data_IF_813641299388
#
_entry.id   IF_813641299388
#
_cell.length_a   1.000
_cell.length_b   1.000
_cell.length_c   1.000
_cell.angle_alpha   90.00
_cell.angle_beta   90.00
_cell.angle_gamma   90.00
#
_symmetry.space_group_name_H-M   'P 1'
#
loop_
_entity.id
_entity.type
_entity.pdbx_description
1 polymer ?
#
# COMPACT_ATOMS: atom_id res chain seq x y z
N UNK A 1 7.78 10.17 10.79
CA UNK A 1 7.74 10.32 9.13
C UNK A 1 6.00 9.70 8.93
N UNK A 2 5.24 9.06 8.92
CA UNK A 2 3.64 8.34 8.57
C UNK A 2 3.29 9.69 9.30
N UNK A 3 3.52 9.49 10.75
CA UNK A 3 2.57 10.64 11.52
C UNK A 3 3.06 11.91 11.16
N UNK A 4 3.91 12.43 10.79
CA UNK A 4 4.20 13.69 10.47
C UNK A 4 3.74 14.00 9.25
N UNK A 5 4.01 13.38 8.26
CA UNK A 5 2.99 13.36 6.98
C UNK A 5 1.18 13.30 6.98
N UNK A 6 0.89 12.84 7.94
CA UNK A 6 -0.64 12.57 8.57
C UNK A 6 -0.75 14.03 9.24
N UNK A 7 -0.11 15.26 9.31
CA UNK A 7 -0.13 16.08 10.13
C UNK A 7 0.33 16.05 11.52
N UNK A 8 0.54 15.15 12.12
CA UNK A 8 0.99 15.12 13.79
C UNK A 8 0.14 13.88 14.22
N UNK A 9 -0.11 13.02 15.40
CA UNK A 9 -0.78 12.15 15.99
C UNK A 9 -1.97 12.56 16.25
N UNK A 10 -2.29 13.74 16.82
CA UNK A 10 -4.00 14.85 16.88
C UNK A 10 -4.19 14.93 15.82
N UNK A 11 -3.82 14.76 14.53
CA UNK A 11 -4.39 14.94 13.44
C UNK A 11 -5.30 13.53 13.13
N UNK A 12 -4.64 12.04 13.52
CA UNK A 12 -4.91 11.03 13.00
C UNK A 12 -6.07 11.16 14.39
N UNK A 13 -7.15 9.99 13.34
CA UNK A 13 -8.54 9.79 14.55
C UNK A 13 -8.70 8.38 14.50
N UNK A 14 -8.48 7.30 12.87
CA UNK A 14 -8.22 5.98 13.06
C UNK A 14 -7.51 5.47 12.02
N UNK A 15 -7.00 4.56 12.50
CA UNK A 15 -6.29 3.27 11.38
C UNK A 15 -6.65 2.50 11.19
N UNK A 16 -6.45 2.17 9.81
CA UNK A 16 -7.00 0.98 9.33
C UNK A 16 -6.63 0.16 8.17
N UNK A 17 -6.36 -0.89 7.93
CA UNK A 17 -5.76 -1.20 6.56
C UNK A 17 -6.79 -2.27 6.06
N UNK A 18 -6.46 -2.58 4.55
CA UNK A 18 -6.66 -3.52 3.79
C UNK A 18 -5.33 -4.33 3.09
N UNK A 19 -5.60 -5.02 2.30
CA UNK A 19 -4.15 -6.08 2.17
C UNK A 19 -3.50 -5.29 1.13
N UNK A 20 -3.22 -4.19 1.08
CA UNK A 20 -1.86 -2.86 0.46
C UNK A 20 -2.18 -1.81 0.85
N UNK A 21 -3.15 -1.41 1.55
CA UNK A 21 -3.52 -0.11 1.41
C UNK A 21 -3.68 0.03 3.29
N UNK A 22 -2.75 1.12 3.48
CA UNK A 22 -3.03 1.79 5.07
C UNK A 22 -4.13 3.09 5.02
N UNK A 23 -5.55 2.66 5.92
CA UNK A 23 -6.69 3.84 5.57
C UNK A 23 -6.46 4.14 6.77
N UNK A 24 -6.21 5.38 6.99
CA UNK A 24 -6.60 6.56 7.96
C UNK A 24 -7.48 7.77 7.58
N UNK A 25 -8.02 7.94 8.63
CA UNK A 25 -8.77 8.79 9.39
C UNK A 25 -8.25 10.04 9.41
N UNK A 26 -8.37 11.15 9.32
CA UNK A 26 -7.74 12.57 9.38
C UNK A 26 -8.35 13.14 10.08
N UNK A 27 -8.27 14.16 10.99
CA UNK A 27 -9.07 15.36 11.35
C UNK A 27 -9.49 16.75 10.31
N UNK A 28 -8.14 16.69 10.22
CA UNK A 28 -7.48 17.99 8.86
C UNK A 28 -6.77 17.68 8.24
N UNK A 29 -7.75 17.23 6.80
CA UNK A 29 -6.84 16.70 5.48
C UNK A 29 -6.08 17.91 5.25
N UNK A 30 -5.94 19.16 5.20
CA UNK A 30 -5.11 20.05 4.85
C UNK A 30 -3.67 19.90 5.42
N UNK A 31 -3.59 19.06 6.43
CA UNK A 31 -2.69 19.07 7.63
C UNK A 31 -1.38 17.92 6.82
N UNK A 32 -1.85 16.96 6.18
CA UNK A 32 -1.55 15.98 5.13
C UNK A 32 -0.40 16.64 4.05
N UNK A 33 0.26 16.57 4.20
CA UNK A 33 1.54 16.18 3.36
C UNK A 33 2.29 15.14 2.79
N UNK A 34 2.06 14.53 1.40
CA UNK A 34 2.04 13.93 0.45
C UNK A 34 3.57 13.77 0.28
N UNK A 35 4.25 14.48 -0.03
CA UNK A 35 5.94 14.49 -0.06
C UNK A 35 6.43 13.49 1.16
N UNK A 36 6.36 13.60 2.47
CA UNK A 36 6.48 13.01 3.70
C UNK A 36 5.88 12.02 3.29
N UNK A 37 4.94 11.54 3.34
CA UNK A 37 4.19 10.28 2.90
C UNK A 37 5.05 9.38 1.52
N UNK A 38 5.11 9.87 1.30
CA UNK A 38 6.11 9.43 -0.15
C UNK A 38 7.69 8.65 0.26
N UNK A 39 8.01 9.86 1.38
CA UNK A 39 9.43 9.66 1.62
C UNK A 39 9.60 8.46 2.44
N UNK A 40 8.43 8.22 3.26
CA UNK A 40 8.12 6.86 4.15
C UNK A 40 7.67 5.62 3.14
N UNK A 41 8.28 5.79 2.09
CA UNK A 41 7.90 4.46 1.20
C UNK A 41 6.89 3.72 0.11
N UNK A 42 5.63 5.01 0.52
CA UNK A 42 4.33 4.55 -0.29
C UNK A 42 4.47 4.54 -1.56
N UNK A 43 3.44 3.75 -2.40
CA UNK A 43 4.03 3.77 -4.18
C UNK A 43 3.22 4.21 -4.25
N UNK A 44 1.83 5.09 -3.26
CA UNK A 44 0.87 6.41 -4.00
C UNK A 44 -0.17 6.46 -2.39
N UNK A 45 -0.76 8.11 -2.59
CA UNK A 45 -1.30 8.50 -1.77
C UNK A 45 -2.80 8.82 -2.53
N UNK A 46 -3.79 8.15 -1.66
CA UNK A 46 -5.31 8.50 -2.48
C UNK A 46 -6.28 9.40 -1.17
N UNK A 47 -6.10 10.52 -1.57
CA UNK A 47 -7.50 11.58 -0.56
C UNK A 47 -8.38 11.02 -0.96
N UNK A 48 -9.64 11.19 -0.20
CA UNK A 48 -11.05 11.74 -0.54
C UNK A 48 -11.31 12.44 0.88
N UNK A 49 -12.05 13.20 1.34
CA UNK A 49 -12.26 14.02 2.40
C UNK A 49 -11.10 13.97 3.66
N UNK A 50 -11.70 13.38 4.77
CA UNK A 50 -11.04 13.22 5.61
C UNK A 50 -10.27 11.89 5.32
N UNK A 51 -10.63 10.50 4.53
CA UNK A 51 -9.87 9.73 4.32
C UNK A 51 -8.59 9.95 3.67
N UNK A 52 -7.40 9.27 3.88
CA UNK A 52 -6.25 8.73 2.99
C UNK A 52 -5.91 7.59 3.25
N UNK A 53 -5.55 6.88 1.72
CA UNK A 53 -5.31 5.96 2.15
C UNK A 53 -3.82 6.02 1.24
N UNK A 54 -3.18 5.61 2.21
CA UNK A 54 -1.40 5.34 1.57
C UNK A 54 -1.32 3.84 1.41
N UNK A 55 -0.85 3.96 0.17
CA UNK A 55 -0.26 2.22 -0.65
C UNK A 55 1.00 1.87 -0.24
N UNK A 56 1.40 0.71 0.73
CA UNK A 56 2.42 0.18 0.70
C UNK A 56 2.72 -0.69 -0.03
N UNK A 57 1.30 -1.94 -0.20
CA UNK A 57 1.96 -3.27 -0.69
C UNK A 57 1.71 -3.68 0.71
N UNK A 58 2.02 -5.50 0.10
CA UNK A 58 1.94 -6.42 1.65
C UNK A 58 2.07 -6.27 2.95
N UNK A 59 3.00 -5.90 2.86
CA UNK A 59 3.53 -5.20 4.50
C UNK A 59 2.99 -4.48 5.26
N UNK A 60 1.82 -4.09 4.80
CA UNK A 60 1.06 -2.50 5.14
C UNK A 60 0.04 -2.85 6.93
N UNK A 61 0.18 -4.80 6.86
CA UNK A 61 -0.14 -5.22 8.23
C UNK A 61 0.55 -4.61 9.71
N UNK A 62 2.33 -4.73 9.16
CA UNK A 62 3.51 -4.67 9.94
C UNK A 62 3.17 -3.19 9.99
N UNK A 63 3.02 -2.32 9.24
CA UNK A 63 3.16 -0.57 9.38
C UNK A 63 2.45 -0.03 10.03
N UNK A 64 0.68 -1.03 10.13
CA UNK A 64 -0.15 -0.82 10.61
C UNK A 64 -0.12 -0.81 12.24
N UNK A 65 0.77 -2.03 12.46
CA UNK A 65 0.74 -2.38 13.98
C UNK A 65 2.09 -1.04 14.18
N UNK A 66 3.02 -1.02 13.88
CA UNK A 66 4.09 -0.42 14.26
C UNK A 66 3.10 1.33 14.20
N UNK A 67 2.40 1.60 13.55
CA UNK A 67 1.69 3.20 14.01
C UNK A 67 1.46 3.26 14.80
N UNK A 68 0.22 2.21 15.19
CA UNK A 68 -0.43 2.27 16.27
C UNK A 68 0.52 1.48 17.80
N UNK A 69 1.22 1.14 17.77
CA UNK A 69 1.93 1.03 18.85
C UNK A 69 2.80 2.61 18.97
N UNK A 70 3.26 2.71 18.35
CA UNK A 70 3.88 4.22 18.34
C UNK A 70 2.73 5.35 18.95
N UNK A 71 1.74 5.18 18.21
CA UNK A 71 0.58 6.51 18.69
C UNK A 71 -0.03 6.01 20.08
N UNK A 72 0.25 4.85 20.46
CA UNK A 72 -0.27 4.17 21.31
C UNK A 72 1.08 4.65 22.92
N UNK A 73 1.97 4.68 22.74
CA UNK A 73 3.90 5.05 23.65
C UNK A 73 4.11 6.37 23.11
N UNK A 74 3.81 7.16 21.93
CA UNK A 74 4.65 8.41 21.81
C UNK A 74 3.76 8.97 23.31
N UNK A 75 4.46 9.93 24.38
CA UNK A 75 4.46 10.71 24.42
C UNK A 75 3.99 12.10 24.02
N UNK A 76 2.72 12.81 24.57
CA UNK A 76 2.23 14.27 24.22
C UNK A 76 3.08 15.38 23.73
N UNK A 77 4.63 14.96 24.53
CA UNK A 77 5.46 16.12 24.82
C UNK A 77 6.66 15.86 23.52
N UNK A 78 6.88 15.66 22.63
CA UNK A 78 7.75 16.27 21.38
C UNK A 78 7.31 16.84 20.37
N UNK A 79 6.16 17.70 20.62
CA UNK A 79 6.38 19.22 19.55
C UNK A 79 7.54 20.00 19.38
N UNK A 80 8.20 20.23 18.22
CA UNK A 80 9.01 21.47 18.38
C UNK A 80 11.04 20.76 18.56
N UNK A 81 11.59 19.86 18.11
CA UNK A 81 13.17 20.28 18.09
C UNK A 81 13.32 19.35 16.40
N UNK A 82 13.66 20.64 15.81
CA UNK A 82 14.39 20.63 14.70
C UNK A 82 16.15 20.18 15.53
N UNK A 83 16.49 18.42 15.32
CA UNK A 83 17.74 18.81 15.08
C UNK A 83 18.01 17.54 14.33
N UNK A 84 18.96 17.76 13.77
CA UNK A 84 20.14 16.84 12.71
C UNK A 84 20.47 16.36 13.35
N UNK A 85 20.12 15.06 13.74
CA UNK A 85 21.22 13.69 14.14
C UNK A 85 21.53 13.01 13.24
N UNK A 86 23.01 13.04 13.33
CA UNK A 86 23.78 12.00 12.14
C UNK A 86 23.95 10.74 12.52
N UNK A 87 23.66 9.71 11.51
CA UNK A 87 23.55 8.08 11.82
C UNK A 87 24.60 7.72 12.03
N UNK A 88 24.93 6.65 13.11
CA UNK A 88 25.83 5.94 12.99
C UNK A 88 25.45 4.79 11.88
N UNK A 89 26.44 4.39 10.95
CA UNK A 89 26.46 3.13 10.59
C UNK A 89 26.82 1.92 11.55
N UNK A 90 25.85 0.95 10.90
CA UNK A 90 26.24 -0.53 11.32
C UNK A 90 25.17 -1.37 10.21
N UNK A 91 25.45 -1.56 9.07
CA UNK A 91 25.78 -2.85 8.72
C UNK A 91 24.32 -3.87 8.74
N UNK A 92 23.83 -4.04 7.30
CA UNK A 92 23.83 -5.63 6.95
C UNK A 92 22.41 -6.10 6.88
N UNK A 93 21.32 -5.70 6.15
CA UNK A 93 20.60 -6.67 5.30
C UNK A 93 20.01 -5.79 4.24
N UNK A 94 21.06 -6.21 3.11
CA UNK A 94 20.90 -5.52 1.83
C UNK A 94 19.57 -6.75 0.95
N UNK A 95 18.35 -6.69 1.04
CA UNK A 95 17.65 -6.73 -0.36
C UNK A 95 17.87 -5.87 -1.33
N UNK A 96 18.72 -6.16 -1.53
CA UNK A 96 18.78 -5.47 -3.21
C UNK A 96 17.52 -5.55 -3.92
N UNK A 97 16.99 -4.14 -3.76
CA UNK A 97 16.28 -3.09 -4.63
C UNK A 97 16.87 -3.46 -5.95
N UNK A 98 17.26 -4.48 -7.21
CA UNK A 98 16.98 -4.14 -8.38
C UNK A 98 16.25 -3.33 -9.11
N UNK A 99 16.28 -2.02 -8.99
CA UNK A 99 16.10 -1.22 -10.18
C UNK A 99 16.10 -1.69 -11.77
N UNK A 100 15.27 -2.77 -11.75
CA UNK A 100 15.00 -3.37 -13.23
C UNK A 100 14.63 -2.01 -13.80
N UNK A 101 15.20 -0.98 -14.62
CA UNK A 101 15.00 -0.85 -15.79
C UNK A 101 15.96 -1.59 -16.91
N UNK A 102 15.31 -2.67 -16.96
CA UNK A 102 15.74 -3.77 -18.59
C UNK A 102 14.21 -3.51 -19.33
N UNK A 103 14.46 -2.82 -20.00
CA UNK A 103 14.15 -2.77 -21.45
C UNK A 103 14.42 -3.85 -21.77
N UNK A 104 13.78 -4.81 -21.35
CA UNK A 104 14.22 -6.47 -21.51
C UNK A 104 13.41 -7.11 -22.14
N UNK A 105 13.94 -7.79 -23.63
CA UNK A 105 14.05 -8.45 -24.23
C UNK A 105 13.16 -9.61 -23.86
N UNK A 106 11.42 -9.61 -24.13
CA UNK A 106 10.55 -11.01 -23.91
C UNK A 106 10.99 -11.96 -23.79
N UNK A 107 11.44 -12.88 -22.81
CA UNK A 107 12.87 -14.48 -23.06
C UNK A 107 11.41 -15.09 -23.23
N UNK A 108 9.86 -15.00 -22.43
CA UNK A 108 9.33 -15.91 -22.22
C UNK A 108 7.75 -15.40 -21.94
N UNK A 109 7.01 -16.35 -22.58
CA UNK A 109 5.48 -16.06 -22.51
C UNK A 109 4.89 -16.97 -21.50
N UNK A 110 4.25 -15.94 -20.05
CA UNK A 110 3.19 -16.60 -19.34
C UNK A 110 2.08 -16.82 -19.67
N UNK A 111 1.53 -17.91 -20.16
CA UNK A 111 0.07 -18.38 -20.08
C UNK A 111 -0.74 -18.44 -18.78
N UNK A 112 -2.04 -17.34 -18.16
CA UNK A 112 -2.30 -17.16 -17.03
C UNK A 112 -3.95 -17.77 -17.30
N UNK A 113 -4.55 -18.75 -16.54
CA UNK A 113 -6.03 -18.50 -16.99
C UNK A 113 -6.94 -17.57 -16.17
N UNK A 114 -8.15 -16.82 -16.57
CA UNK A 114 -8.56 -16.06 -15.61
C UNK A 114 -9.38 -16.77 -14.48
N UNK A 115 -8.91 -15.78 -13.15
CA UNK A 115 -9.65 -16.72 -12.51
C UNK A 115 -10.99 -16.78 -11.66
N UNK A 116 -11.88 -15.77 -12.67
CA UNK A 116 -13.52 -15.60 -12.58
C UNK A 116 -13.66 -15.86 -14.04
N UNK A 117 -14.88 -16.31 -14.14
CA UNK A 117 -15.56 -16.39 -15.70
C UNK A 117 -15.96 -14.88 -16.22
N UNK A 118 -15.77 -13.87 -17.10
CA UNK A 118 -16.76 -12.57 -17.04
C UNK A 118 -15.65 -12.01 -18.38
N UNK A 119 -15.85 -10.65 -18.19
CA UNK A 119 -15.87 -9.63 -19.31
C UNK A 119 -14.08 -8.75 -18.47
N UNK A 120 -13.20 -9.29 -19.79
CA UNK A 120 -12.18 -9.09 -19.26
C UNK A 120 -12.10 -7.30 -19.54
N UNK A 121 -11.27 -6.52 -18.67
CA UNK A 121 -11.37 -5.05 -18.71
C UNK A 121 -9.75 -4.83 -18.85
N UNK A 122 -9.66 -3.15 -19.26
CA UNK A 122 -8.18 -2.93 -18.61
C UNK A 122 -8.17 -2.34 -17.35
N UNK A 123 -7.21 -2.30 -16.77
CA UNK A 123 -6.34 -2.04 -15.58
C UNK A 123 -7.11 -0.42 -15.27
N UNK A 124 -6.94 0.57 -16.20
CA UNK A 124 -7.50 1.80 -16.32
C UNK A 124 -8.84 1.73 -16.21
N UNK A 125 -9.95 0.73 -16.53
CA UNK A 125 -11.34 1.23 -16.47
C UNK A 125 -11.36 0.73 -15.05
N UNK A 126 -10.57 0.03 -14.20
CA UNK A 126 -11.36 -0.55 -12.69
C UNK A 126 -11.76 0.47 -12.41
N UNK A 127 -12.73 1.14 -11.73
CA UNK A 127 -13.38 2.14 -10.57
C UNK A 127 -12.57 2.14 -9.11
N UNK A 128 -11.54 1.96 -9.34
CA UNK A 128 -10.58 1.95 -8.24
C UNK A 128 -9.59 2.99 -8.49
N UNK A 129 -9.32 4.03 -7.69
CA UNK A 129 -8.14 5.00 -8.20
C UNK A 129 -6.91 4.28 -8.53
N UNK A 130 -6.06 3.47 -7.35
CA UNK A 130 -4.91 2.66 -7.10
C UNK A 130 -4.47 1.36 -7.76
N UNK A 131 -6.12 0.78 -8.15
CA UNK A 131 -5.97 -0.01 -9.64
C UNK A 131 -5.59 0.87 -10.89
N UNK A 132 -6.41 1.79 -11.17
CA UNK A 132 -6.55 2.74 -12.61
C UNK A 132 -5.39 3.66 -12.88
N UNK A 133 -4.85 3.77 -11.75
CA UNK A 133 -3.50 4.49 -11.80
C UNK A 133 -2.24 3.83 -11.48
N UNK A 134 -2.55 2.42 -11.70
CA UNK A 134 -1.35 1.25 -12.02
C UNK A 134 -0.22 1.74 -10.48
N UNK A 135 -1.01 1.67 -9.78
CA UNK A 135 -0.12 2.34 -8.28
C UNK A 135 0.44 0.77 -7.31
N UNK A 136 -0.24 -0.09 -7.89
CA UNK A 136 -0.51 -1.36 -7.31
C UNK A 136 0.67 -2.06 -8.37
N UNK A 137 1.12 -1.94 -9.16
CA UNK A 137 1.31 -2.71 -10.39
C UNK A 137 0.21 -2.45 -11.77
N UNK A 138 0.79 -3.46 -12.55
CA UNK A 138 -0.01 -3.41 -14.05
C UNK A 138 -0.60 -5.14 -13.89
N UNK A 139 -1.85 -4.64 -14.91
CA UNK A 139 -2.67 -6.10 -14.84
C UNK A 139 -3.84 -5.89 -15.76
N UNK A 140 -4.79 -6.76 -15.50
CA UNK A 140 -5.93 -6.72 -16.16
C UNK A 140 -7.27 -6.70 -14.91
N UNK A 141 -8.11 -6.16 -15.02
CA UNK A 141 -9.61 -6.50 -14.64
C UNK A 141 -10.95 -7.48 -15.15
N UNK A 142 -11.57 -8.05 -14.13
CA UNK A 142 -12.37 -8.74 -15.04
C UNK A 142 -13.75 -8.18 -13.77
N UNK A 143 -14.73 -7.94 -15.07
CA UNK A 143 -16.33 -7.74 -14.87
C UNK A 143 -16.82 -9.24 -14.61
N UNK A 144 -17.12 -9.56 -13.07
CA UNK A 144 -17.51 -11.42 -13.24
C UNK A 144 -18.98 -11.22 -13.67
N UNK A 145 -19.27 -12.83 -14.73
CA UNK A 145 -20.56 -13.16 -14.92
C UNK A 145 -21.24 -14.18 -14.00
N UNK A 146 -20.37 -14.72 -13.29
CA UNK A 146 -20.41 -15.80 -12.64
C UNK A 146 -19.66 -15.86 -10.97
N UNK A 147 -20.28 -16.02 -9.73
CA UNK A 147 -19.67 -16.17 -8.70
C UNK A 147 -18.36 -17.60 -8.21
N UNK A 148 -17.94 -18.32 -8.75
CA UNK A 148 -16.79 -18.84 -8.79
C UNK A 148 -15.80 -18.39 -9.19
N UNK A 149 -14.91 -18.41 -8.34
CA UNK A 149 -13.34 -18.22 -8.21
C UNK A 149 -12.14 -19.27 -8.36
N UNK A 150 -11.30 -19.75 -9.50
CA UNK A 150 -10.68 -20.45 -9.37
C UNK A 150 -8.94 -20.04 -9.55
N UNK A 151 -8.27 -21.25 -9.13
CA UNK A 151 -7.32 -20.76 -9.08
C UNK A 151 -6.66 -20.83 -10.78
N UNK A 152 -5.87 -19.39 -10.83
CA UNK A 152 -5.15 -19.04 -12.42
C UNK A 152 -4.00 -19.77 -12.94
N UNK A 153 -3.05 -20.83 -12.05
CA UNK A 153 -2.43 -21.69 -12.19
C UNK A 153 -2.27 -22.41 -11.28
N UNK A 154 -1.49 -23.91 -11.12
CA UNK A 154 -1.15 -24.70 -10.08
C UNK A 154 -0.05 -23.61 -9.26
N UNK A 155 -0.52 -23.96 -7.54
CA UNK A 155 0.18 -22.96 -6.67
C UNK A 155 -0.37 -23.15 -5.75
N UNK A 156 0.67 -22.65 -4.53
CA UNK A 156 -0.10 -22.48 -3.48
C UNK A 156 -0.88 -21.49 -2.64
N UNK A 157 -1.58 -21.48 -1.93
CA UNK A 157 -2.29 -20.32 -1.65
C UNK A 157 -1.39 -19.89 -0.23
N UNK A 158 -0.64 -18.80 -0.54
CA UNK A 158 -0.40 -18.23 0.33
C UNK A 158 -0.70 -17.40 1.59
N UNK A 159 -2.06 -16.25 1.13
CA UNK A 159 -2.44 -15.67 2.04
C UNK A 159 -4.23 -15.77 1.53
N UNK A 160 -5.00 -15.90 2.57
CA UNK A 160 -6.25 -15.29 2.78
C UNK A 160 -6.56 -14.22 3.16
N UNK A 161 -7.29 -12.83 2.77
CA UNK A 161 -7.26 -11.46 3.71
C UNK A 161 -8.81 -12.19 4.44
N UNK A 162 -8.73 -11.60 5.96
CA UNK A 162 -9.76 -11.86 6.82
C UNK A 162 -11.03 -11.41 6.50
N UNK A 163 -11.24 -10.76 5.41
CA UNK A 163 -12.17 -10.17 4.81
C UNK A 163 -12.71 -10.73 3.52
N UNK A 164 -11.42 -11.43 3.41
CA UNK A 164 -11.86 -12.34 2.17
C UNK A 164 -12.21 -11.69 0.72
N UNK A 165 -11.49 -10.41 0.45
CA UNK A 165 -11.34 -9.72 -0.64
C UNK A 165 -9.97 -9.42 -0.95
N UNK A 166 -9.35 -10.26 -1.03
CA UNK A 166 -7.68 -10.81 -1.36
C UNK A 166 -7.44 -11.71 -0.80
N UNK A 167 -6.40 -12.15 -1.98
CA UNK A 167 -5.97 -13.82 -1.85
C UNK A 167 -5.19 -13.56 -2.84
N UNK A 168 -3.12 -14.75 -2.11
CA UNK A 168 -2.75 -14.79 -3.20
C UNK A 168 -1.99 -16.00 -2.73
#
# INVERSE_FOLDING_TARGET
MITEGLGGKKNISDVDCCATRLRITVKDAGKVNEDILKQSGSRGIVKKGQGVQIIYGPQVTVIKANLEDYLETADDSLEETEEVIERPSSEENAVTEKTVKDEGKVTETIIISSPITGKAVEVAEIPDEGFAGKMMGDGAGVTPTEAEIVAPEDGVVAFVFETKHALG
#
